data_IF_895772900410
#
_entry.id   IF_895772900410
#
_cell.length_a   1.000
_cell.length_b   1.000
_cell.length_c   1.000
_cell.angle_alpha   90.00
_cell.angle_beta   90.00
_cell.angle_gamma   90.00
#
_symmetry.space_group_name_H-M   'P 1'
#
loop_
_entity.id
_entity.type
_entity.pdbx_description
1 polymer ?
#
# COMPACT_ATOMS: atom_id res chain seq x y z
N UNK A 1 10.39 14.19 13.01
CA UNK A 1 10.17 13.11 11.49
C UNK A 1 10.38 11.82 12.33
N UNK A 2 10.28 10.96 11.43
CA UNK A 2 10.65 9.74 11.65
C UNK A 2 11.25 8.98 10.87
N UNK A 3 12.46 8.30 10.78
CA UNK A 3 13.13 7.41 10.36
C UNK A 3 13.49 5.87 10.91
N UNK A 4 13.22 5.20 9.99
CA UNK A 4 13.58 3.63 10.33
C UNK A 4 15.21 3.53 9.95
N UNK A 5 16.28 3.20 10.76
CA UNK A 5 17.75 2.85 10.26
C UNK A 5 18.25 1.36 10.12
N UNK A 6 17.35 0.95 11.33
CA UNK A 6 18.04 -0.67 11.23
C UNK A 6 16.96 -1.60 12.14
N UNK A 7 17.28 -3.11 11.58
CA UNK A 7 16.33 -3.75 12.45
C UNK A 7 17.26 -4.93 12.19
N UNK A 8 17.69 -5.81 13.58
CA UNK A 8 18.31 -7.14 13.37
C UNK A 8 17.77 -8.09 14.46
N UNK A 9 17.45 -9.18 14.47
CA UNK A 9 17.08 -10.30 14.67
C UNK A 9 17.25 -11.63 14.68
N UNK A 10 17.58 -12.39 16.02
CA UNK A 10 18.55 -13.29 16.18
C UNK A 10 17.62 -13.95 16.76
N UNK A 11 18.03 -15.66 16.46
CA UNK A 11 16.93 -17.01 17.61
C UNK A 11 18.35 -18.09 17.70
N UNK A 12 18.17 -18.39 18.91
CA UNK A 12 19.40 -19.64 19.14
C UNK A 12 20.74 -18.59 19.01
N UNK A 13 20.84 -17.65 19.21
CA UNK A 13 22.06 -17.15 18.67
C UNK A 13 22.68 -16.90 17.15
N UNK A 14 21.62 -17.33 16.37
CA UNK A 14 21.66 -17.13 14.46
C UNK A 14 21.16 -15.80 14.30
N UNK A 15 21.65 -15.39 13.57
CA UNK A 15 20.90 -14.14 12.79
C UNK A 15 19.77 -14.58 11.91
N UNK A 16 18.77 -13.97 12.36
CA UNK A 16 17.65 -14.03 10.91
C UNK A 16 17.26 -13.39 10.18
N UNK A 17 17.18 -11.93 10.74
CA UNK A 17 17.81 -10.74 9.75
C UNK A 17 18.69 -10.00 10.71
N UNK A 18 19.31 -8.99 9.40
CA UNK A 18 20.33 -7.88 9.76
C UNK A 18 20.21 -7.12 8.80
N UNK A 19 19.40 -6.13 8.87
CA UNK A 19 18.78 -4.97 7.92
C UNK A 19 19.04 -3.46 8.12
N UNK A 20 19.30 -2.83 7.28
CA UNK A 20 19.74 -1.14 7.05
C UNK A 20 19.06 -1.06 6.25
N UNK A 21 18.65 0.13 6.73
CA UNK A 21 17.35 0.92 5.45
C UNK A 21 17.78 1.95 5.22
N UNK A 22 18.31 2.64 6.25
CA UNK A 22 19.22 4.07 5.75
C UNK A 22 20.35 4.45 6.15
N UNK A 23 21.38 5.01 6.02
CA UNK A 23 22.82 5.40 6.80
C UNK A 23 22.63 7.08 6.81
N UNK A 24 21.76 7.69 5.97
CA UNK A 24 22.40 9.03 6.03
C UNK A 24 21.67 9.76 7.24
N UNK A 25 22.44 10.83 8.00
CA UNK A 25 22.14 11.54 9.03
C UNK A 25 20.63 12.25 8.67
N UNK A 26 19.95 12.84 9.85
CA UNK A 26 18.56 13.52 9.52
C UNK A 26 19.00 14.98 8.90
N UNK A 27 18.64 15.00 7.72
CA UNK A 27 18.39 16.43 6.97
C UNK A 27 16.74 16.79 6.75
N UNK A 28 16.43 17.81 6.91
CA UNK A 28 15.50 18.40 6.30
C UNK A 28 15.05 18.08 4.64
N UNK A 29 13.64 16.96 4.67
CA UNK A 29 13.28 16.91 3.23
C UNK A 29 12.00 17.30 3.23
N UNK A 30 12.16 17.54 1.61
CA UNK A 30 11.05 17.91 0.98
C UNK A 30 9.48 17.28 1.12
N UNK A 31 10.00 15.74 0.90
CA UNK A 31 8.99 15.11 0.75
C UNK A 31 8.88 13.42 1.79
N UNK A 32 8.03 13.31 2.28
CA UNK A 32 7.93 11.48 2.67
C UNK A 32 9.16 10.84 2.33
N UNK A 33 10.22 10.38 3.00
CA UNK A 33 11.08 9.02 2.58
C UNK A 33 10.76 7.95 2.74
N UNK A 34 11.54 7.27 1.75
CA UNK A 34 10.81 6.08 1.06
C UNK A 34 11.79 5.14 1.26
N UNK A 35 11.71 3.76 1.91
CA UNK A 35 12.91 2.61 1.21
C UNK A 35 12.03 1.59 0.47
N UNK A 36 12.57 1.56 -0.78
CA UNK A 36 12.17 0.33 -1.47
C UNK A 36 13.18 -1.04 -0.95
N UNK A 37 12.89 -2.32 -0.68
CA UNK A 37 13.07 -3.07 -0.53
C UNK A 37 12.77 -4.07 -1.68
N UNK A 38 13.70 -4.55 -2.52
CA UNK A 38 13.44 -5.43 -3.68
C UNK A 38 14.66 -7.08 -3.30
N UNK A 39 14.26 -8.28 -4.15
CA UNK A 39 15.28 -9.51 -3.70
C UNK A 39 14.16 -10.39 -4.39
N UNK A 40 14.86 -11.74 -4.37
CA UNK A 40 14.44 -13.13 -4.78
C UNK A 40 13.08 -12.82 -4.08
N UNK A 41 12.45 -14.53 -5.17
CA UNK A 41 11.29 -14.91 -4.55
C UNK A 41 11.52 -15.81 -3.42
N UNK A 42 11.41 -15.52 -2.18
CA UNK A 42 11.59 -16.13 -0.90
C UNK A 42 12.23 -15.67 -0.07
N UNK A 43 12.71 -14.58 -0.50
CA UNK A 43 13.97 -13.74 0.09
C UNK A 43 13.60 -13.28 1.83
N UNK A 44 12.21 -13.07 1.97
CA UNK A 44 11.81 -13.26 3.02
C UNK A 44 11.39 -11.37 3.46
N UNK A 45 10.66 -10.87 2.10
CA UNK A 45 10.62 -9.21 2.53
C UNK A 45 9.27 -8.98 3.08
N UNK A 46 8.10 -9.55 3.22
CA UNK A 46 6.99 -9.84 2.99
C UNK A 46 6.94 -10.25 4.92
N UNK A 47 7.74 -11.08 5.27
CA UNK A 47 7.89 -11.94 6.40
C UNK A 47 8.77 -10.35 7.47
N UNK A 48 9.47 -9.82 6.59
CA UNK A 48 10.35 -8.79 7.47
C UNK A 48 9.50 -7.61 7.65
N UNK A 49 8.51 -7.12 6.82
CA UNK A 49 7.27 -5.92 7.01
C UNK A 49 6.38 -6.42 7.92
N UNK A 50 6.28 -7.52 8.27
CA UNK A 50 5.50 -8.63 9.30
C UNK A 50 6.10 -8.09 10.78
N UNK A 51 7.57 -8.79 10.57
CA UNK A 51 8.07 -8.45 11.92
C UNK A 51 8.12 -7.38 12.35
N UNK A 52 8.78 -6.32 11.61
CA UNK A 52 8.39 -4.58 11.98
C UNK A 52 7.01 -4.69 12.25
N UNK A 53 6.15 -4.54 11.74
CA UNK A 53 4.79 -4.01 12.56
C UNK A 53 4.78 -4.73 13.53
N UNK A 54 4.61 -6.07 14.05
CA UNK A 54 4.19 -6.77 15.05
C UNK A 54 5.39 -6.00 16.19
N UNK A 55 6.97 -5.63 16.02
CA UNK A 55 7.69 -5.16 16.95
C UNK A 55 7.03 -4.10 17.31
N UNK A 56 7.18 -3.21 16.47
CA UNK A 56 6.35 -1.93 17.21
C UNK A 56 4.81 -1.77 17.70
N UNK A 57 4.19 -2.80 17.07
CA UNK A 57 2.73 -2.98 17.64
C UNK A 57 3.01 -3.33 19.12
N UNK A 58 3.66 -4.30 19.43
CA UNK A 58 4.04 -5.15 20.77
C UNK A 58 4.60 -3.90 21.85
N UNK A 59 5.89 -3.20 21.29
CA UNK A 59 6.42 -2.55 22.21
C UNK A 59 5.92 -1.58 22.76
N UNK A 60 4.96 -0.36 21.51
CA UNK A 60 4.31 0.61 22.04
C UNK A 60 3.61 0.94 22.55
N UNK A 61 2.33 -0.45 22.47
CA UNK A 61 1.66 -0.99 23.21
C UNK A 61 1.56 -1.20 24.84
N UNK A 62 3.08 -1.49 25.33
CA UNK A 62 3.92 -1.50 26.47
C UNK A 62 3.12 -3.22 27.00
N UNK A 63 2.46 -3.95 26.01
CA UNK A 63 2.31 -4.88 26.22
C UNK A 63 3.34 -6.20 26.40
N UNK A 64 3.35 -7.00 27.31
CA UNK A 64 4.51 -7.61 27.96
C UNK A 64 5.45 -8.06 26.58
N UNK A 65 6.48 -7.43 26.74
CA UNK A 65 7.98 -7.80 25.69
C UNK A 65 8.31 -9.63 25.37
N UNK A 66 7.77 -10.41 26.10
CA UNK A 66 7.44 -11.69 26.59
C UNK A 66 6.50 -12.47 25.21
N UNK A 67 5.80 -11.46 24.13
CA UNK A 67 5.34 -12.33 23.22
C UNK A 67 5.99 -12.28 22.12
N UNK A 68 7.57 -11.52 22.15
CA UNK A 68 8.14 -11.86 20.71
C UNK A 68 9.36 -12.91 20.98
N UNK A 69 8.80 -14.11 20.62
CA UNK A 69 9.44 -15.31 20.23
C UNK A 69 11.13 -15.53 20.37
N UNK A 70 12.01 -14.42 19.85
CA UNK A 70 13.23 -13.94 19.18
C UNK A 70 14.04 -13.64 20.38
N UNK A 71 15.06 -14.70 20.45
CA UNK A 71 16.17 -14.06 22.09
C UNK A 71 16.92 -13.01 21.93
N UNK A 72 17.10 -12.61 20.41
CA UNK A 72 17.74 -10.97 20.46
C UNK A 72 16.76 -10.15 19.35
N UNK A 73 16.72 -8.83 19.94
CA UNK A 73 16.18 -7.91 18.51
C UNK A 73 17.31 -6.91 18.96
N UNK A 74 17.03 -5.71 17.81
CA UNK A 74 18.04 -4.71 17.92
C UNK A 74 17.07 -3.75 16.97
N UNK A 75 16.49 -2.26 17.46
CA UNK A 75 16.08 -1.98 16.20
C UNK A 75 16.71 -0.18 16.92
N UNK A 76 16.93 0.47 15.80
CA UNK A 76 17.13 1.49 15.49
C UNK A 76 16.55 2.76 14.78
N UNK A 77 16.19 3.88 15.07
CA UNK A 77 15.02 5.30 14.54
C UNK A 77 15.76 5.67 14.84
N UNK A 78 15.26 7.07 14.48
CA UNK A 78 14.97 8.10 14.76
C UNK A 78 13.67 9.00 14.72
N UNK A 79 13.55 9.72 15.94
CA UNK A 79 12.27 10.67 15.66
C UNK A 79 12.92 11.74 16.81
N UNK A 80 12.43 13.02 16.14
CA UNK A 80 12.27 14.40 16.45
C UNK A 80 13.49 14.95 17.06
N UNK A 81 14.47 14.61 15.94
CA UNK A 81 15.95 15.12 16.10
C UNK A 81 16.91 13.99 16.94
N UNK A 82 15.98 12.90 17.79
CA UNK A 82 16.66 12.05 18.99
C UNK A 82 17.09 10.60 17.99
N UNK A 83 18.36 9.96 17.84
CA UNK A 83 18.11 8.49 18.11
C UNK A 83 17.82 7.86 19.09
N UNK A 84 16.90 6.83 18.73
CA UNK A 84 16.78 5.48 19.38
C UNK A 84 17.16 3.95 19.02
N UNK A 85 17.38 3.84 20.32
CA UNK A 85 17.81 2.25 19.99
C UNK A 85 17.29 0.84 21.21
N UNK A 86 16.66 0.38 20.70
CA UNK A 86 15.48 -0.54 21.76
C UNK A 86 16.21 -1.78 21.06
N UNK A 87 16.45 -2.72 22.52
CA UNK A 87 17.60 -3.73 22.13
C UNK A 87 16.68 -5.17 23.34
N UNK A 88 16.59 -5.97 22.81
CA UNK A 88 16.17 -6.95 23.79
C UNK A 88 17.34 -7.96 23.75
N UNK A 89 18.01 -8.28 24.46
CA UNK A 89 19.13 -9.47 24.74
C UNK A 89 18.56 -10.40 26.19
N UNK A 90 18.68 -11.45 26.30
CA UNK A 90 18.72 -12.65 27.07
C UNK A 90 17.22 -12.15 28.46
N UNK A 91 16.32 -11.95 27.43
CA UNK A 91 15.10 -11.58 27.95
C UNK A 91 14.90 -10.51 28.65
N UNK A 92 15.81 -9.53 28.53
CA UNK A 92 15.93 -7.81 29.06
C UNK A 92 15.93 -7.08 27.64
N UNK A 93 15.30 -5.80 28.70
CA UNK A 93 14.51 -4.70 26.89
C UNK A 93 15.41 -3.30 27.98
N UNK A 94 16.37 -3.34 27.07
CA UNK A 94 16.96 -2.13 26.99
C UNK A 94 16.78 -1.13 26.22
N UNK A 95 16.87 0.13 26.51
CA UNK A 95 16.20 1.12 25.43
C UNK A 95 17.40 2.64 25.59
N UNK A 96 17.78 2.84 24.30
CA UNK A 96 18.66 4.35 24.45
C UNK A 96 18.11 5.22 23.87
N UNK A 97 18.20 6.46 24.00
CA UNK A 97 17.81 7.91 23.64
C UNK A 97 19.72 8.35 23.38
N UNK A 98 19.81 8.96 22.39
CA UNK A 98 20.99 9.43 21.90
C UNK A 98 22.24 9.03 22.83
N UNK A 99 22.59 7.25 22.70
CA UNK A 99 23.45 6.44 23.42
C UNK A 99 23.09 6.50 24.93
N UNK A 100 22.27 7.20 25.45
CA UNK A 100 21.96 7.33 27.26
C UNK A 100 20.91 6.29 27.09
N UNK A 101 21.13 5.23 28.09
CA UNK A 101 20.11 4.39 28.76
C UNK A 101 18.94 5.14 29.09
N UNK A 102 17.57 4.84 29.05
CA UNK A 102 16.33 5.30 28.95
C UNK A 102 15.35 4.48 29.33
N UNK A 103 14.44 4.75 30.22
CA UNK A 103 13.34 3.88 30.47
C UNK A 103 12.35 3.79 29.57
N UNK A 104 11.82 2.14 29.27
CA UNK A 104 10.88 2.07 27.77
C UNK A 104 9.61 2.98 27.92
N UNK A 105 9.30 3.36 28.95
CA UNK A 105 8.11 4.29 29.34
C UNK A 105 8.75 6.11 29.07
N UNK A 106 9.90 6.26 28.16
CA UNK A 106 10.00 7.31 28.06
C UNK A 106 10.66 7.23 26.37
N UNK A 107 10.44 5.96 26.37
CA UNK A 107 10.66 6.06 24.64
C UNK A 107 9.76 6.52 24.00
N UNK A 108 9.83 7.28 22.65
CA UNK A 108 9.07 8.09 21.60
C UNK A 108 9.03 7.02 21.06
N UNK A 109 7.78 6.48 19.95
CA UNK A 109 7.16 5.96 19.01
C UNK A 109 6.69 6.44 17.47
N UNK A 110 6.57 5.89 16.68
CA UNK A 110 5.50 6.71 15.49
C UNK A 110 4.66 7.14 16.04
N UNK A 111 3.75 7.98 15.15
CA UNK A 111 2.74 8.06 15.39
C UNK A 111 1.86 7.11 15.47
N UNK A 112 1.73 6.29 13.85
CA UNK A 112 1.06 5.31 13.48
C UNK A 112 2.17 4.63 12.64
N UNK A 113 1.53 2.93 12.64
CA UNK A 113 2.28 2.19 12.28
C UNK A 113 0.83 1.57 11.01
N UNK A 114 1.09 1.78 9.75
CA UNK A 114 0.19 1.43 9.05
C UNK A 114 0.60 -0.05 8.00
N UNK A 115 -0.05 -0.82 8.23
CA UNK A 115 0.29 -2.32 7.43
C UNK A 115 -0.84 -1.97 6.30
N UNK A 116 -0.19 -2.10 4.80
CA UNK A 116 -1.03 -2.01 3.98
C UNK A 116 -0.16 -3.22 2.99
N UNK A 117 -1.43 -3.89 2.51
CA UNK A 117 -1.26 -5.31 1.60
C UNK A 117 -2.15 -5.05 0.38
N UNK A 118 -1.93 -5.38 -0.51
CA UNK A 118 -2.69 -5.87 -2.16
C UNK A 118 -3.07 -7.49 -2.12
N UNK A 119 -2.06 -8.11 -1.18
CA UNK A 119 -2.34 -9.43 -1.15
C UNK A 119 -3.51 -10.22 -0.47
N UNK A 120 -4.41 -11.09 -1.02
CA UNK A 120 -5.65 -11.67 0.08
C UNK A 120 -4.90 -12.61 1.11
N UNK A 121 -3.65 -13.47 0.67
CA UNK A 121 -3.06 -14.23 1.61
C UNK A 121 -1.58 -13.28 2.51
N UNK A 122 -1.58 -11.99 2.52
CA UNK A 122 -0.51 -11.68 3.52
C UNK A 122 0.08 -11.68 4.94
N UNK A 123 1.42 -11.37 5.36
CA UNK A 123 1.71 -11.73 6.68
C UNK A 123 1.42 -11.27 7.27
N UNK A 124 0.85 -9.42 7.70
CA UNK A 124 0.71 -8.84 8.71
C UNK A 124 -0.79 -9.07 9.43
N UNK A 125 -0.54 -8.68 10.92
CA UNK A 125 -1.15 -9.07 11.68
C UNK A 125 -2.44 -8.28 11.73
N UNK A 126 -3.57 -9.18 11.39
CA UNK A 126 -5.04 -8.70 11.53
C UNK A 126 -5.11 -8.24 13.01
N UNK A 127 -5.80 -7.03 12.87
CA UNK A 127 -6.73 -6.31 14.53
C UNK A 127 -7.52 -5.64 13.59
N UNK A 128 -8.72 -6.44 14.98
CA UNK A 128 -10.16 -5.92 14.83
C UNK A 128 -10.10 -4.19 14.97
N UNK A 129 -11.26 -3.57 14.35
CA UNK A 129 -11.32 -1.82 14.71
C UNK A 129 -11.61 -2.07 16.31
N UNK A 130 -12.62 -2.99 16.26
CA UNK A 130 -12.94 -3.45 17.64
C UNK A 130 -11.90 -3.21 19.16
N UNK A 131 -10.77 -4.10 18.65
CA UNK A 131 -9.52 -4.33 19.27
C UNK A 131 -8.56 -3.34 19.60
N UNK A 132 -8.43 -1.96 19.18
CA UNK A 132 -7.75 -1.31 19.81
C UNK A 132 -7.57 0.33 18.98
N UNK A 133 -7.91 1.10 19.87
CA UNK A 133 -7.06 2.24 19.76
C UNK A 133 -5.55 2.67 19.23
N UNK A 134 -4.90 1.45 19.17
CA UNK A 134 -3.36 1.60 19.17
C UNK A 134 -3.18 2.30 18.31
N UNK A 135 -1.50 2.56 17.85
CA UNK A 135 -0.79 3.08 16.86
C UNK A 135 -1.00 2.40 15.64
N UNK A 136 -1.31 0.84 15.72
CA UNK A 136 -1.25 -0.01 14.55
C UNK A 136 -2.47 0.43 13.69
N UNK A 137 -2.39 -0.08 12.64
CA UNK A 137 -3.70 0.08 11.57
C UNK A 137 -3.21 -0.94 10.26
N UNK A 138 -4.04 -1.94 10.48
CA UNK A 138 -4.07 -2.88 9.29
C UNK A 138 -5.12 -2.08 8.05
N UNK A 139 -4.56 -2.27 6.80
CA UNK A 139 -5.33 -1.55 5.88
C UNK A 139 -5.24 -2.67 4.35
N UNK A 140 -4.70 -4.05 4.75
CA UNK A 140 -4.82 -4.69 3.97
C UNK A 140 -6.32 -5.58 3.27
N UNK A 141 -6.68 -6.22 2.16
CA UNK A 141 -7.65 -6.68 1.62
C UNK A 141 -8.46 -7.78 2.77
N UNK A 142 -7.67 -8.51 3.58
CA UNK A 142 -8.17 -9.55 4.34
C UNK A 142 -8.88 -8.38 5.71
N UNK A 143 -9.49 -7.68 5.84
CA UNK A 143 -9.93 -6.76 6.37
C UNK A 143 -11.78 -6.29 5.75
N UNK A 144 -11.50 -7.27 4.71
CA UNK A 144 -12.79 -7.41 4.10
C UNK A 144 -13.48 -9.13 3.76
N UNK A 145 -12.46 -9.89 3.78
CA UNK A 145 -12.70 -10.96 3.25
C UNK A 145 -13.78 -12.32 3.90
N UNK A 146 -14.55 -11.45 4.92
CA UNK A 146 -15.89 -12.60 5.62
C UNK A 146 -16.86 -12.24 5.75
N UNK A 147 -17.57 -10.77 4.83
CA UNK A 147 -18.46 -10.22 4.90
C UNK A 147 -18.86 -10.13 3.47
N UNK A 148 -20.91 -10.11 2.96
CA UNK A 148 -21.18 -9.86 1.91
C UNK A 148 -19.99 -8.69 1.44
N UNK A 149 -19.61 -9.09 0.23
CA UNK A 149 -17.86 -8.08 -0.31
C UNK A 149 -18.32 -6.92 -0.42
N UNK A 150 -19.34 -6.06 -0.95
CA UNK A 150 -19.92 -4.65 -1.02
C UNK A 150 -20.03 -3.74 -0.55
N UNK A 151 -20.95 -4.47 0.73
CA UNK A 151 -21.17 -3.51 1.12
C UNK A 151 -20.57 -2.66 2.87
N UNK A 152 -19.04 -3.50 3.43
CA UNK A 152 -18.79 -3.60 4.50
C UNK A 152 -17.47 -2.50 3.86
N UNK A 153 -17.48 -2.76 2.28
CA UNK A 153 -15.98 -2.21 1.77
C UNK A 153 -16.80 -0.78 1.54
N UNK A 154 -18.44 -0.66 1.08
CA UNK A 154 -18.28 0.60 1.17
C UNK A 154 -18.75 1.90 2.25
N UNK A 155 -19.30 1.06 3.20
CA UNK A 155 -19.13 1.68 4.50
C UNK A 155 -17.59 2.04 5.17
N UNK A 156 -16.61 1.23 4.80
CA UNK A 156 -15.20 1.68 5.19
C UNK A 156 -14.69 2.50 4.09
N UNK A 157 -15.15 2.53 3.03
CA UNK A 157 -14.90 4.01 1.92
C UNK A 157 -15.40 5.03 2.73
N UNK A 158 -16.45 5.05 3.09
CA UNK A 158 -17.73 6.27 3.18
C UNK A 158 -16.56 6.68 4.83
N UNK A 159 -16.75 6.00 5.65
CA UNK A 159 -15.85 6.32 6.65
C UNK A 159 -14.49 7.06 6.58
N UNK A 160 -13.74 6.49 5.85
CA UNK A 160 -12.92 7.03 5.15
C UNK A 160 -12.63 8.38 4.04
N UNK A 161 -13.70 8.41 3.73
CA UNK A 161 -14.06 9.84 3.15
C UNK A 161 -14.31 11.04 3.92
N UNK A 162 -15.74 10.79 5.11
CA UNK A 162 -15.73 11.36 6.25
C UNK A 162 -14.08 11.80 7.16
N UNK A 163 -13.81 10.66 7.35
CA UNK A 163 -12.27 11.09 7.82
C UNK A 163 -11.52 12.31 7.28
N UNK A 164 -11.24 12.09 6.33
CA UNK A 164 -10.44 13.33 5.44
C UNK A 164 -11.16 14.65 5.14
N UNK A 165 -12.24 14.66 5.02
CA UNK A 165 -13.66 15.56 4.61
C UNK A 165 -13.29 16.55 6.41
N UNK A 166 -13.41 15.74 7.41
CA UNK A 166 -12.99 16.46 8.72
C UNK A 166 -11.40 17.08 8.77
N UNK A 167 -10.82 16.88 8.21
CA UNK A 167 -9.29 16.72 7.96
C UNK A 167 -9.21 18.02 6.56
N UNK A 168 -8.75 19.06 6.93
CA UNK A 168 -8.86 19.67 5.39
C UNK A 168 -7.13 19.55 4.86
N UNK A 169 -6.62 19.14 5.49
CA UNK A 169 -4.99 18.71 4.94
C UNK A 169 -4.78 17.80 3.97
N UNK A 170 -6.13 17.12 4.36
CA UNK A 170 -6.19 15.56 3.27
C UNK A 170 -7.20 15.92 2.59
N UNK A 171 -7.74 16.96 2.29
CA UNK A 171 -8.46 17.07 0.86
C UNK A 171 -7.88 16.95 -0.04
N UNK A 172 -6.72 17.91 -0.30
CA UNK A 172 -5.95 17.68 -1.71
C UNK A 172 -5.39 16.31 -2.65
N UNK A 173 -4.95 15.85 -0.96
CA UNK A 173 -4.98 13.89 -1.49
C UNK A 173 -5.94 13.65 -2.08
N UNK A 174 -7.21 13.53 -2.30
CA UNK A 174 -8.09 12.62 -2.92
C UNK A 174 -8.24 13.71 -4.30
N UNK A 175 -7.51 14.60 -4.39
CA UNK A 175 -7.82 15.18 -5.71
C UNK A 175 -6.56 14.58 -6.44
N UNK A 176 -5.33 14.31 -6.15
CA UNK A 176 -4.36 13.81 -6.67
C UNK A 176 -4.72 12.21 -6.99
N UNK A 177 -5.27 11.40 -6.11
CA UNK A 177 -5.97 10.17 -6.95
C UNK A 177 -6.46 10.22 -7.49
N UNK A 178 -7.45 10.57 -7.37
CA UNK A 178 -8.46 10.78 -8.44
C UNK A 178 -7.76 11.13 -9.87
N UNK A 179 -7.46 12.44 -10.48
CA UNK A 179 -6.35 12.65 -11.18
C UNK A 179 -5.26 11.51 -11.57
N UNK A 180 -4.49 10.66 -10.51
CA UNK A 180 -3.79 9.71 -11.19
C UNK A 180 -4.83 8.88 -11.84
N UNK A 181 -5.68 8.20 -11.18
CA UNK A 181 -6.87 6.95 -12.20
C UNK A 181 -7.62 7.59 -13.02
N UNK A 182 -7.38 9.12 -13.43
CA UNK A 182 -8.37 9.70 -14.78
C UNK A 182 -9.55 9.37 -14.29
N UNK A 183 -10.00 9.71 -13.08
CA UNK A 183 -11.71 10.57 -12.47
C UNK A 183 -11.56 11.62 -12.14
N UNK A 184 -13.15 12.23 -12.21
CA UNK A 184 -13.47 13.40 -11.77
C UNK A 184 -13.21 14.08 -10.43
N UNK A 185 -12.94 14.75 -9.69
CA UNK A 185 -13.04 14.98 -8.42
C UNK A 185 -14.34 15.11 -7.48
N UNK A 186 -15.37 14.20 -8.30
CA UNK A 186 -16.44 14.32 -7.90
C UNK A 186 -16.85 12.59 -7.31
N UNK A 187 -17.82 12.32 -6.70
CA UNK A 187 -18.36 11.32 -6.15
C UNK A 187 -19.52 11.11 -5.62
N UNK A 188 -20.25 10.36 -5.91
CA UNK A 188 -21.87 10.37 -5.76
C UNK A 188 -22.15 9.22 -4.43
N UNK A 189 -22.67 9.48 -3.32
CA UNK A 189 -22.99 8.58 -1.82
C UNK A 189 -24.36 8.37 -2.22
N UNK A 190 -24.71 7.09 -2.69
CA UNK A 190 -26.20 6.68 -2.94
C UNK A 190 -26.67 5.59 -1.62
N UNK A 191 -27.90 6.11 -1.22
CA UNK A 191 -28.70 5.10 -0.56
C UNK A 191 -30.20 5.13 -1.31
N UNK A 192 -30.35 3.94 -1.86
CA UNK A 192 -32.11 3.09 -1.85
C UNK A 192 -32.68 3.01 -0.80
N UNK A 193 -33.75 4.03 -0.99
CA UNK A 193 -35.35 3.72 -0.08
C UNK A 193 -35.63 2.42 -0.22
N UNK A 194 -35.64 1.67 1.24
CA UNK A 194 -36.39 0.76 0.67
C UNK A 194 -38.10 0.49 1.09
N UNK A 195 -38.29 2.25 1.47
CA UNK A 195 -39.59 2.36 1.72
C UNK A 195 -39.94 3.46 1.69
N UNK A 196 -40.72 3.84 0.33
CA UNK A 196 -41.08 4.74 -0.48
C UNK A 196 -42.04 6.21 0.11
N UNK A 197 -42.65 5.03 0.89
CA UNK A 197 -44.08 6.12 1.36
C UNK A 197 -43.83 6.52 2.59
N UNK A 198 -42.45 6.31 3.21
CA UNK A 198 -41.84 7.52 3.82
C UNK A 198 -41.35 8.97 3.37
N UNK A 199 -41.15 8.93 2.19
CA UNK A 199 -40.60 9.88 1.76
C UNK A 199 -41.68 10.57 0.80
N UNK A 200 -42.95 10.21 0.56
CA UNK A 200 -43.83 10.94 -0.61
C UNK A 200 -45.05 11.50 0.51
N UNK A 201 -44.72 11.24 1.73
CA UNK A 201 -46.27 11.84 2.52
C UNK A 201 -45.36 12.65 4.20
N UNK A 202 -46.04 13.70 4.12
CA UNK A 202 -45.03 13.96 5.89
C UNK A 202 -45.75 12.93 6.94
N UNK A 203 -45.34 11.96 6.64
CA UNK A 203 -45.66 11.21 7.97
C UNK A 203 -46.18 11.42 9.29
N UNK A 204 -46.89 11.21 10.23
CA UNK A 204 -47.38 11.63 11.55
C UNK A 204 -45.91 10.43 12.09
N UNK A 205 -45.47 11.33 13.32
CA UNK A 205 -44.65 10.75 14.31
C UNK A 205 -44.59 9.36 15.14
N UNK A 206 -45.76 8.84 15.15
CA UNK A 206 -46.44 7.75 15.76
C UNK A 206 -45.61 5.95 15.07
N UNK A 207 -45.99 5.96 13.53
CA UNK A 207 -45.05 4.89 13.17
C UNK A 207 -42.87 5.03 13.16
N UNK A 208 -42.79 5.88 13.35
CA UNK A 208 -41.29 6.00 13.27
C UNK A 208 -41.11 6.33 14.63
N UNK A 209 -41.92 6.63 16.03
CA UNK A 209 -41.70 6.43 17.00
C UNK A 209 -41.92 4.42 17.96
N UNK A 210 -42.72 3.97 16.76
CA UNK A 210 -42.93 2.39 17.14
C UNK A 210 -41.71 1.66 16.80
N UNK A 211 -41.14 1.68 15.61
CA UNK A 211 -40.20 1.15 15.36
C UNK A 211 -38.77 1.33 15.85
N UNK A 212 -38.66 2.73 16.42
CA UNK A 212 -37.68 3.17 17.01
C UNK A 212 -37.26 2.54 18.49
N UNK A 213 -38.65 2.34 19.03
CA UNK A 213 -38.89 1.58 20.11
C UNK A 213 -38.74 -0.07 19.95
N UNK A 214 -39.10 -0.58 19.00
CA UNK A 214 -38.94 -1.77 18.84
C UNK A 214 -37.86 -2.32 19.07
N UNK A 215 -36.81 -1.73 18.34
CA UNK A 215 -35.50 -1.86 17.82
C UNK A 215 -34.41 -1.54 19.13
N UNK A 216 -34.71 -0.37 20.32
CA UNK A 216 -34.07 -0.36 21.16
C UNK A 216 -34.71 -1.59 22.31
N UNK A 217 -35.78 -1.97 22.12
CA UNK A 217 -36.37 -3.26 23.02
C UNK A 217 -35.53 -4.12 22.48
N UNK A 218 -35.53 -4.64 20.89
CA UNK A 218 -34.56 -5.74 20.87
C UNK A 218 -33.14 -5.62 21.07
N UNK A 219 -32.68 -3.92 21.27
CA UNK A 219 -31.18 -4.71 21.62
C UNK A 219 -30.86 -4.13 23.15
N UNK A 220 -31.56 -3.96 23.92
CA UNK A 220 -31.54 -4.00 25.31
C UNK A 220 -31.16 -5.20 26.02
N UNK A 221 -32.05 -6.44 25.21
CA UNK A 221 -32.08 -7.85 25.05
C UNK A 221 -30.48 -8.47 25.04
N UNK A 222 -29.71 -7.29 24.20
CA UNK A 222 -28.31 -8.25 22.97
C UNK A 222 -27.42 -7.70 24.01
N UNK A 223 -26.99 -5.96 24.11
CA UNK A 223 -26.12 -5.57 24.47
C UNK A 223 -26.33 -4.52 25.09
N UNK A 224 -25.99 -4.00 26.49
CA UNK A 224 -25.92 -2.92 27.19
C UNK A 224 -25.23 -1.71 26.80
N UNK A 225 -24.20 -2.05 25.68
CA UNK A 225 -23.26 -1.14 25.02
C UNK A 225 -24.00 -0.22 23.66
N UNK A 226 -24.75 -0.57 23.64
CA UNK A 226 -25.64 -0.38 22.52
C UNK A 226 -26.58 1.21 22.52
N UNK A 227 -26.84 1.48 24.20
CA UNK A 227 -27.81 2.65 24.02
C UNK A 227 -26.79 3.89 24.01
N UNK A 228 -25.72 3.65 24.63
CA UNK A 228 -24.73 5.04 24.43
C UNK A 228 -24.47 5.51 23.37
N UNK A 229 -24.60 5.00 22.01
CA UNK A 229 -24.59 5.36 20.29
C UNK A 229 -25.59 6.07 19.87
N UNK A 230 -26.37 5.93 20.25
CA UNK A 230 -27.52 6.40 19.96
C UNK A 230 -28.20 8.13 20.11
N UNK A 231 -27.32 8.80 20.07
CA UNK A 231 -27.28 10.09 20.32
C UNK A 231 -28.59 11.01 19.25
N UNK A 232 -29.44 10.77 18.69
CA UNK A 232 -30.88 10.92 18.26
C UNK A 232 -31.89 10.29 18.66
N UNK A 233 -33.02 11.36 18.90
CA UNK A 233 -34.24 11.08 19.14
C UNK A 233 -35.14 11.03 18.22
N UNK A 234 -36.20 9.94 18.28
CA UNK A 234 -37.36 9.57 17.23
C UNK A 234 -37.72 11.10 16.38
N UNK A 235 -37.66 11.94 17.61
CA UNK A 235 -38.33 13.39 16.95
C UNK A 235 -37.71 13.68 16.03
N UNK A 236 -36.14 13.82 16.47
CA UNK A 236 -35.30 14.46 15.44
C UNK A 236 -35.03 14.20 14.29
N UNK A 237 -34.90 12.42 13.95
CA UNK A 237 -35.11 11.40 13.06
C UNK A 237 -36.08 12.02 12.39
N UNK A 238 -37.58 12.20 12.86
CA UNK A 238 -38.89 12.71 11.74
C UNK A 238 -38.26 13.70 11.48
N UNK A 239 -38.06 14.89 12.02
CA UNK A 239 -38.05 16.11 11.38
C UNK A 239 -36.78 15.92 9.91
N UNK A 240 -35.68 15.33 10.57
CA UNK A 240 -34.77 15.12 9.21
C UNK A 240 -35.80 14.51 8.16
N UNK A 241 -35.88 13.39 8.29
CA UNK A 241 -36.76 12.53 7.25
C UNK A 241 -37.95 12.97 6.45
N UNK A 242 -38.41 14.06 7.10
CA UNK A 242 -39.29 15.78 6.19
C UNK A 242 -38.96 16.53 6.03
N UNK A 243 -37.50 16.81 6.60
CA UNK A 243 -36.50 18.10 5.91
C UNK A 243 -36.09 17.17 4.05
N UNK A 244 -36.04 16.03 3.84
CA UNK A 244 -35.53 15.26 2.65
C UNK A 244 -36.77 15.30 2.01
N UNK A 245 -38.01 14.91 2.45
CA UNK A 245 -39.24 15.42 1.38
C UNK A 245 -38.98 16.09 0.76
N UNK A 246 -38.91 15.96 -0.68
CA UNK A 246 -39.34 17.40 -1.61
C UNK A 246 -37.93 17.95 -1.77
N UNK A 247 -36.73 17.47 -1.04
CA UNK A 247 -35.53 18.03 -1.28
C UNK A 247 -34.28 17.81 -2.49
N UNK A 248 -33.84 18.52 -3.10
CA UNK A 248 -33.17 18.02 -4.33
C UNK A 248 -32.30 16.83 -4.35
N UNK A 249 -31.80 16.29 -2.93
CA UNK A 249 -30.71 15.20 -3.09
C UNK A 249 -32.07 14.02 -2.73
N UNK A 250 -33.02 13.95 -2.99
CA UNK A 250 -34.22 12.70 -3.35
C UNK A 250 -34.55 12.57 -4.26
N UNK A 251 -33.73 11.47 -4.94
CA UNK A 251 -34.43 11.51 -6.34
C UNK A 251 -35.23 10.34 -6.68
N UNK A 252 -36.36 9.73 -7.00
CA UNK A 252 -37.18 8.61 -7.23
C UNK A 252 -37.02 7.68 -6.43
N UNK A 253 -36.39 6.90 -6.14
CA UNK A 253 -35.95 5.88 -4.84
C UNK A 253 -34.84 6.09 -4.29
N UNK A 254 -34.23 7.20 -4.11
CA UNK A 254 -32.64 7.11 -3.71
C UNK A 254 -32.51 8.57 -3.01
N UNK A 255 -31.45 8.37 -1.95
CA UNK A 255 -31.05 9.49 -1.39
C UNK A 255 -29.40 9.93 -2.16
N UNK A 256 -29.19 10.73 -2.87
CA UNK A 256 -28.05 11.20 -3.01
C UNK A 256 -26.83 12.39 -2.96
N UNK A 257 -25.95 11.94 -2.56
CA UNK A 257 -24.59 13.17 -2.03
C UNK A 257 -24.00 13.05 -3.12
N UNK A 258 -24.18 14.43 -4.03
CA UNK A 258 -22.97 14.42 -4.53
C UNK A 258 -21.71 15.02 -3.73
N UNK A 259 -20.57 14.97 -3.86
CA UNK A 259 -19.28 15.60 -3.18
C UNK A 259 -18.60 16.02 -4.29
N UNK A 260 -18.11 17.59 -4.43
CA UNK A 260 -17.32 17.79 -5.58
C UNK A 260 -16.01 18.34 -4.19
N UNK A 261 -14.58 17.23 -4.72
CA UNK A 261 -13.49 17.70 -3.54
C UNK A 261 -12.27 18.88 -4.13
N UNK A 262 -13.03 19.73 -5.18
CA UNK A 262 -12.45 20.80 -6.10
C UNK A 262 -13.20 22.11 -5.43
N UNK A 263 -14.31 21.92 -4.69
CA UNK A 263 -15.25 23.00 -4.48
C UNK A 263 -15.36 22.98 -2.64
N UNK A 264 -15.01 22.25 -1.88
CA UNK A 264 -14.91 21.90 -0.66
C UNK A 264 -15.12 23.24 0.36
N UNK A 265 -16.56 23.05 0.74
CA UNK A 265 -16.49 24.05 1.96
C UNK A 265 -17.72 23.39 2.95
N UNK A 266 -18.94 23.00 2.36
CA UNK A 266 -20.12 22.75 3.38
C UNK A 266 -20.45 21.13 2.91
N UNK A 267 -19.72 20.08 3.51
CA UNK A 267 -20.35 18.81 2.94
C UNK A 267 -21.73 18.58 3.71
N UNK A 268 -23.11 18.57 3.40
CA UNK A 268 -24.13 18.41 4.20
C UNK A 268 -24.08 17.19 4.86
N UNK A 269 -23.05 16.12 4.06
CA UNK A 269 -23.23 14.78 4.12
C UNK A 269 -22.85 14.39 5.76
N UNK A 270 -21.65 15.36 5.96
CA UNK A 270 -21.17 15.20 7.72
C UNK A 270 -22.08 15.58 8.45
N UNK A 271 -22.90 16.39 8.64
CA UNK A 271 -24.35 16.90 9.27
C UNK A 271 -25.05 15.85 9.67
N UNK A 272 -25.65 14.87 7.83
CA UNK A 272 -26.48 13.96 8.08
C UNK A 272 -25.86 12.60 8.77
N UNK A 273 -24.39 12.84 8.17
CA UNK A 273 -24.18 10.61 8.83
C UNK A 273 -24.76 10.29 9.53
N UNK A 274 -24.83 10.72 10.63
CA UNK A 274 -25.83 10.12 11.98
C UNK A 274 -26.88 9.86 11.67
N UNK A 275 -28.05 10.04 11.01
CA UNK A 275 -29.33 10.49 10.67
C UNK A 275 -29.22 8.98 9.66
N UNK A 276 -28.27 9.11 8.70
CA UNK A 276 -28.30 8.14 7.08
C UNK A 276 -27.81 7.05 8.63
N UNK A 277 -27.03 7.25 8.91
CA UNK A 277 -26.54 5.43 10.04
C UNK A 277 -27.83 4.62 10.81
N UNK A 278 -28.36 6.04 11.28
CA UNK A 278 -29.74 5.60 11.88
C UNK A 278 -30.84 4.92 10.95
N UNK A 279 -30.98 5.95 9.99
CA UNK A 279 -32.07 5.19 9.25
C UNK A 279 -31.76 3.68 8.31
N UNK A 280 -30.78 3.58 8.37
CA UNK A 280 -30.09 2.05 7.60
C UNK A 280 -30.04 1.36 8.99
N UNK A 281 -29.64 1.68 10.09
CA UNK A 281 -30.25 0.57 11.43
C UNK A 281 -31.58 0.40 11.82
N UNK A 282 -33.00 1.05 11.06
CA UNK A 282 -33.91 0.76 11.24
C UNK A 282 -34.44 0.26 9.83
N UNK A 283 -33.40 -0.04 9.05
CA UNK A 283 -33.97 -0.25 7.76
C UNK A 283 -34.77 0.44 6.73
N UNK A 284 -34.68 1.83 6.75
CA UNK A 284 -35.68 2.37 5.94
C UNK A 284 -34.95 2.56 4.51
N UNK A 285 -33.63 2.67 4.38
CA UNK A 285 -32.35 2.70 3.32
C UNK A 285 -31.81 1.59 3.55
N UNK A 286 -30.89 1.46 2.11
CA UNK A 286 -29.87 0.62 2.15
C UNK A 286 -29.09 1.17 3.17
N UNK A 287 -27.44 0.18 2.35
CA UNK A 287 -26.17 0.32 2.74
C UNK A 287 -25.70 1.48 1.89
N UNK A 288 -25.12 1.87 2.15
CA UNK A 288 -24.06 3.27 0.73
C UNK A 288 -23.51 2.82 -0.13
N UNK A 289 -23.93 2.99 -1.37
CA UNK A 289 -23.37 2.95 -2.27
C UNK A 289 -22.19 4.00 -2.66
N UNK A 290 -20.95 3.62 -3.31
CA UNK A 290 -19.88 4.62 -3.61
C UNK A 290 -19.97 5.08 -4.95
N UNK A 291 -20.51 5.78 -5.41
CA UNK A 291 -20.22 5.71 -7.25
C UNK A 291 -19.05 6.72 -7.56
N UNK A 292 -18.00 6.57 -8.27
CA UNK A 292 -17.40 7.61 -8.77
C UNK A 292 -17.38 8.26 -10.31
N UNK A 293 -17.59 9.34 -9.95
CA UNK A 293 -17.93 10.18 -11.10
C UNK A 293 -16.96 10.22 -12.29
N UNK A 294 -16.84 9.85 -13.39
CA UNK A 294 -16.00 9.91 -14.53
C UNK A 294 -16.63 10.76 -15.69
N UNK A 295 -15.93 11.51 -16.56
CA UNK A 295 -16.21 12.60 -17.83
C UNK A 295 -17.49 11.25 -18.91
N UNK A 296 -19.00 11.94 -19.05
CA UNK A 296 -19.30 11.16 -19.93
C UNK A 296 -19.24 9.60 -19.71
N UNK A 297 -20.64 9.42 -18.69
CA UNK A 297 -21.13 7.75 -19.03
C UNK A 297 -20.14 6.14 -18.78
N UNK A 298 -19.12 6.44 -17.95
CA UNK A 298 -18.28 5.42 -17.55
C UNK A 298 -18.99 5.75 -15.96
N UNK A 299 -19.47 4.40 -15.54
CA UNK A 299 -20.01 3.80 -14.05
C UNK A 299 -18.85 3.32 -13.54
N UNK A 300 -18.43 3.41 -12.55
CA UNK A 300 -17.32 3.25 -11.49
C UNK A 300 -17.44 1.10 -12.11
N UNK A 301 -18.71 0.80 -11.98
CA UNK A 301 -18.87 -0.85 -11.86
C UNK A 301 -18.29 -0.82 -13.36
N UNK A 302 -17.44 -0.21 -14.18
CA UNK A 302 -16.57 -1.07 -15.24
C UNK A 302 -15.10 -0.48 -15.33
N UNK A 303 -14.83 -0.10 -13.76
CA UNK A 303 -13.71 0.27 -13.47
C UNK A 303 -13.04 -1.67 -13.21
N UNK A 304 -11.42 -1.65 -13.60
CA UNK A 304 -10.65 -3.05 -12.83
C UNK A 304 -11.15 -2.95 -11.43
N UNK A 305 -11.21 -4.32 -11.50
CA UNK A 305 -11.00 -4.79 -9.52
C UNK A 305 -10.15 -4.18 -9.28
N UNK A 306 -8.48 -4.19 -9.83
CA UNK A 306 -7.32 -3.70 -9.76
C UNK A 306 -7.57 -1.71 -9.16
N UNK A 307 -8.31 -1.42 -10.05
CA UNK A 307 -8.09 0.06 -9.74
C UNK A 307 -9.07 0.51 -8.49
N UNK A 308 -10.12 -0.26 -8.55
CA UNK A 308 -10.71 -0.28 -7.19
C UNK A 308 -10.13 -0.36 -5.90
N UNK A 309 -9.42 -1.19 -5.98
CA UNK A 309 -8.99 -1.70 -5.33
C UNK A 309 -7.90 -1.27 -4.86
N UNK A 310 -7.40 0.06 -5.72
CA UNK A 310 -6.19 0.83 -5.58
C UNK A 310 -6.57 2.29 -4.81
N UNK A 311 -8.02 2.77 -5.32
CA UNK A 311 -7.95 3.83 -4.88
C UNK A 311 -8.79 3.74 -3.39
N UNK A 312 -9.73 2.83 -2.99
CA UNK A 312 -9.98 2.05 -1.80
C UNK A 312 -8.56 2.35 -0.92
N UNK A 313 -7.57 1.41 -1.15
CA UNK A 313 -6.39 1.81 -0.54
C UNK A 313 -5.84 2.72 -0.29
N UNK A 314 -5.78 3.27 -1.17
CA UNK A 314 -5.02 4.90 -1.25
C UNK A 314 -5.69 5.73 -0.05
N UNK A 315 -7.24 5.84 -0.51
CA UNK A 315 -8.17 6.84 0.48
C UNK A 315 -8.14 6.49 1.79
N UNK A 316 -8.00 5.00 1.99
CA UNK A 316 -7.99 4.37 3.42
C UNK A 316 -6.58 4.86 3.82
N UNK A 317 -5.06 5.11 2.96
CA UNK A 317 -4.21 5.59 3.63
C UNK A 317 -4.40 6.85 4.29
N UNK A 318 -4.83 7.74 3.41
CA UNK A 318 -5.02 9.10 3.39
C UNK A 318 -6.13 9.25 5.15
N UNK A 319 -6.98 8.34 5.05
CA UNK A 319 -7.84 8.50 6.42
C UNK A 319 -7.29 8.36 7.21
N UNK A 320 -5.81 7.47 7.64
CA UNK A 320 -5.43 7.01 8.49
C UNK A 320 -4.12 7.50 8.80
N UNK A 321 -3.29 8.50 7.62
CA UNK A 321 -1.66 9.01 7.99
C UNK A 321 -1.76 9.64 8.77
N UNK A 322 -0.74 9.53 9.66
CA UNK A 322 -0.52 11.52 11.06
C UNK A 322 1.08 11.39 10.09
N UNK A 323 1.58 12.83 11.05
CA UNK A 323 2.93 13.12 11.50
C UNK A 323 3.85 11.90 11.86
N UNK A 324 4.97 11.62 11.74
CA UNK A 324 5.80 10.98 12.16
C UNK A 324 5.61 9.22 11.80
N UNK A 325 4.68 9.18 11.20
CA UNK A 325 4.07 7.58 11.01
C UNK A 325 4.95 6.81 10.25
N UNK A 326 5.17 5.08 10.59
CA UNK A 326 5.94 4.21 9.88
C UNK A 326 4.97 3.35 9.00
N UNK A 327 4.92 3.79 7.43
CA UNK A 327 3.87 3.17 7.00
C UNK A 327 5.04 1.73 5.93
N UNK A 328 4.15 0.41 5.70
CA UNK A 328 4.83 -0.69 5.50
C UNK A 328 3.68 -1.10 4.43
N UNK A 329 4.59 -1.24 3.12
CA UNK A 329 3.28 -1.59 1.84
C UNK A 329 3.87 -3.04 1.18
N UNK A 330 3.36 -3.97 1.39
CA UNK A 330 3.91 -5.42 0.88
C UNK A 330 3.54 -5.31 -0.68
N UNK A 331 4.14 -5.63 -1.42
CA UNK A 331 3.01 -5.96 -3.10
C UNK A 331 3.00 -4.86 -3.64
N UNK A 332 2.62 -3.68 -3.72
CA UNK A 332 1.94 -2.57 -4.42
C UNK A 332 2.00 -2.64 -5.66
N UNK A 333 2.74 -3.24 -6.41
CA UNK A 333 2.64 -3.53 -7.57
C UNK A 333 1.31 -5.04 -8.57
N UNK A 334 1.20 -5.81 -7.13
CA UNK A 334 -0.43 -6.74 -7.67
C UNK A 334 -1.12 -5.59 -8.02
N UNK A 335 -1.93 -6.74 -9.29
CA UNK A 335 -3.00 -6.34 -9.93
C UNK A 335 -2.90 -4.06 -10.61
N UNK A 336 -1.78 -3.42 -11.02
CA UNK A 336 -1.38 -2.37 -11.36
C UNK A 336 -0.82 -2.80 -12.72
N UNK A 337 -1.37 -1.57 -13.61
CA UNK A 337 -0.86 -1.57 -15.04
C UNK A 337 0.75 -1.19 -14.47
N UNK A 338 1.54 -1.83 -15.90
CA UNK A 338 3.37 -1.39 -15.50
C UNK A 338 3.69 0.31 -15.74
N UNK A 339 2.60 0.97 -16.34
CA UNK A 339 2.18 2.77 -16.37
C UNK A 339 1.82 3.34 -15.36
N UNK A 340 1.33 2.60 -13.87
CA UNK A 340 1.14 3.14 -12.76
C UNK A 340 2.27 2.50 -11.98
N UNK A 341 2.50 1.07 -12.13
CA UNK A 341 3.80 0.99 -11.10
C UNK A 341 5.08 2.00 -11.54
N UNK A 342 5.19 2.62 -12.80
CA UNK A 342 6.36 3.44 -13.01
C UNK A 342 5.95 5.22 -12.10
N UNK A 343 4.95 5.39 -11.80
CA UNK A 343 4.56 6.42 -11.03
C UNK A 343 4.13 6.21 -9.66
N UNK A 344 4.02 5.49 -9.03
CA UNK A 344 3.12 4.85 -8.21
C UNK A 344 3.97 5.31 -6.49
N UNK A 345 5.54 5.30 -6.82
CA UNK A 345 6.15 6.43 -5.49
C UNK A 345 6.00 7.74 -5.16
N UNK A 346 6.42 8.29 -7.01
CA UNK A 346 5.52 9.65 -6.99
C UNK A 346 4.48 9.90 -6.82
N UNK A 347 3.55 9.46 -6.69
CA UNK A 347 1.99 9.34 -6.17
C UNK A 347 2.08 9.35 -4.72
N UNK A 348 2.50 8.26 -4.50
CA UNK A 348 2.64 8.21 -2.58
C UNK A 348 3.00 9.48 -2.31
N UNK A 349 4.39 9.91 -2.82
CA UNK A 349 4.73 11.23 -2.04
C UNK A 349 4.04 12.26 -2.37
N UNK A 350 3.70 12.37 -3.02
CA UNK A 350 2.48 13.47 -3.60
C UNK A 350 1.00 13.94 -3.09
N UNK A 351 0.38 12.13 -2.61
CA UNK A 351 -0.46 12.03 -1.99
C UNK A 351 -0.24 12.41 -0.86
N UNK A 352 0.68 11.94 0.27
CA UNK A 352 1.28 12.17 1.63
C UNK A 352 2.04 13.43 1.75
N UNK A 353 2.22 14.59 0.95
CA UNK A 353 2.98 15.64 0.87
C UNK A 353 2.92 16.75 2.38
N UNK A 354 1.67 16.25 2.60
CA UNK A 354 1.35 17.07 4.17
C UNK A 354 1.94 16.18 5.23
N UNK A 355 2.36 14.64 5.23
CA UNK A 355 2.84 13.91 6.18
C UNK A 355 4.28 13.83 5.61
N UNK A 356 5.20 14.42 5.32
CA UNK A 356 6.71 14.19 4.84
C UNK A 356 7.71 13.73 5.90
N UNK A 357 7.14 13.59 7.56
CA UNK A 357 7.99 13.69 8.31
C UNK A 357 7.53 12.11 8.52
N UNK A 358 6.97 11.43 8.15
CA UNK A 358 6.60 9.97 7.89
C UNK A 358 8.19 9.45 7.46
N UNK A 359 7.95 7.99 7.52
CA UNK A 359 8.59 6.97 6.67
C UNK A 359 7.53 5.40 6.22
N UNK A 360 7.74 5.45 4.61
CA UNK A 360 7.73 4.75 4.41
C UNK A 360 8.53 3.52 3.97
N UNK A 361 8.30 2.21 3.76
CA UNK A 361 9.25 0.88 3.35
C UNK A 361 7.86 0.17 2.94
N UNK A 362 8.83 -0.01 1.51
CA UNK A 362 7.89 -1.22 0.72
C UNK A 362 8.93 -2.06 0.02
N UNK A 363 8.20 -3.60 -0.01
CA UNK A 363 8.20 -4.28 -0.74
C UNK A 363 8.02 -5.07 -1.80
N UNK A 364 8.93 -5.15 -2.38
CA UNK A 364 8.41 -4.89 -4.15
C UNK A 364 9.42 -6.22 -4.89
N UNK A 365 8.73 -6.58 -5.98
CA UNK A 365 9.38 -7.04 -7.16
C UNK A 365 9.38 -6.22 -8.32
N UNK A 366 8.78 -5.45 -8.90
CA UNK A 366 8.69 -4.60 -9.63
C UNK A 366 10.50 -3.78 -9.96
N UNK A 367 10.76 -3.87 -10.97
CA UNK A 367 11.93 -3.08 -11.71
C UNK A 367 11.35 -1.59 -11.91
N UNK A 368 10.09 -1.95 -12.18
CA UNK A 368 9.62 -0.06 -12.45
C UNK A 368 9.45 0.72 -11.34
N UNK A 369 8.72 0.15 -10.11
CA UNK A 369 9.03 1.01 -8.90
C UNK A 369 10.55 1.56 -8.78
N UNK A 370 11.94 0.66 -8.96
CA UNK A 370 12.72 1.07 -8.82
C UNK A 370 13.32 2.42 -9.70
N UNK A 371 12.69 2.45 -10.62
CA UNK A 371 13.38 3.89 -11.46
C UNK A 371 12.34 4.81 -11.33
N UNK A 372 11.45 4.78 -10.21
CA UNK A 372 10.65 6.24 -9.94
C UNK A 372 11.12 6.60 -8.37
N UNK A 373 12.39 6.24 -7.94
CA UNK A 373 12.27 6.57 -6.25
C UNK A 373 13.18 7.75 -6.69
N UNK A 374 13.07 8.77 -6.00
CA UNK A 374 13.75 10.01 -6.13
C UNK A 374 14.86 9.77 -4.99
N UNK A 375 16.07 10.63 -5.68
CA UNK A 375 17.54 10.54 -5.32
C UNK A 375 17.59 11.00 -3.57
N UNK A 376 17.04 11.89 -3.36
CA UNK A 376 17.24 12.47 -1.81
C UNK A 376 16.59 12.32 -1.14
N UNK A 377 15.64 11.34 -1.07
CA UNK A 377 14.62 11.09 -0.01
C UNK A 377 13.61 9.65 -0.22
N UNK A 378 14.78 8.47 -1.04
CA UNK A 378 14.40 7.00 -0.85
C UNK A 378 15.83 6.46 -0.56
N UNK A 379 15.60 5.17 -0.22
CA UNK A 379 16.67 4.06 -0.30
C UNK A 379 16.47 3.27 -1.40
N UNK A 380 17.18 2.39 -1.48
CA UNK A 380 17.40 1.09 -2.23
C UNK A 380 17.69 -0.06 -1.08
N UNK A 381 17.23 -0.83 -1.28
CA UNK A 381 17.82 -1.95 -0.12
C UNK A 381 17.33 -3.43 -1.05
N UNK A 382 18.70 -4.01 -1.06
CA UNK A 382 18.37 -5.45 -1.77
C UNK A 382 18.19 -6.24 -0.61
N UNK A 383 17.57 -7.19 -0.79
CA UNK A 383 17.62 -8.53 0.75
C UNK A 383 17.86 -9.66 0.18
N UNK A 384 18.98 -10.20 0.50
CA UNK A 384 19.80 -11.09 0.08
C UNK A 384 19.39 -12.89 1.29
N UNK A 385 18.86 -14.11 0.75
CA UNK A 385 19.37 -15.18 1.59
C UNK A 385 20.76 -15.80 1.93
N UNK A 386 21.40 -15.48 2.47
CA UNK A 386 22.67 -16.18 2.79
C UNK A 386 22.58 -17.49 3.52
N UNK A 387 23.39 -18.47 3.28
CA UNK A 387 23.35 -19.44 4.06
C UNK A 387 25.07 -19.81 3.92
N UNK A 388 25.22 -19.43 5.63
CA UNK A 388 26.51 -19.99 5.91
C UNK A 388 26.30 -20.97 6.81
N UNK A 389 27.00 -22.00 6.54
CA UNK A 389 27.59 -23.20 7.46
C UNK A 389 26.34 -24.34 7.77
N UNK A 390 25.04 -23.92 6.66
CA UNK A 390 23.60 -24.74 6.94
C UNK A 390 22.90 -23.44 7.57
N UNK A 391 23.13 -22.73 7.72
CA UNK A 391 22.16 -21.42 8.52
C UNK A 391 21.86 -20.63 7.99
N UNK A 392 20.29 -20.15 7.35
CA UNK A 392 19.72 -19.79 6.35
C UNK A 392 19.46 -18.14 7.31
N UNK A 393 20.44 -17.25 7.28
CA UNK A 393 19.73 -15.73 7.42
C UNK A 393 19.75 -14.51 6.18
N UNK A 394 18.98 -13.92 6.41
CA UNK A 394 18.14 -12.36 5.69
C UNK A 394 19.27 -11.20 5.79
N UNK A 395 20.44 -10.76 5.10
CA UNK A 395 21.04 -9.82 5.30
C UNK A 395 20.82 -8.91 4.21
N UNK A 396 20.81 -7.29 4.33
CA UNK A 396 19.85 -6.71 3.95
C UNK A 396 21.71 -5.58 3.47
N UNK A 397 21.24 -5.15 1.71
CA UNK A 397 22.59 -4.78 1.50
C UNK A 397 21.55 -3.17 0.63
N UNK A 398 22.13 -2.21 1.45
CA UNK A 398 22.21 -0.50 0.37
C UNK A 398 22.97 -0.30 -0.81
N UNK A 399 21.96 -0.41 -1.36
CA UNK A 399 22.50 0.00 -2.52
C UNK A 399 22.86 1.27 -2.85
N UNK A 400 24.13 1.89 -2.88
CA UNK A 400 24.84 3.14 -2.59
C UNK A 400 24.67 3.62 -4.42
N UNK A 401 23.81 3.36 -5.28
CA UNK A 401 23.72 4.22 -6.25
C UNK A 401 22.48 4.83 -6.66
N UNK A 402 22.43 5.98 -7.20
CA UNK A 402 21.19 6.26 -7.30
C UNK A 402 21.03 5.85 -8.88
N UNK A 403 19.69 5.18 -8.66
CA UNK A 403 18.81 5.29 -10.02
C UNK A 403 18.23 5.80 -10.54
N UNK A 404 18.63 7.45 -10.27
CA UNK A 404 17.70 8.20 -11.32
C UNK A 404 18.07 8.06 -12.90
N UNK A 405 18.57 7.97 -12.80
CA UNK A 405 19.08 8.11 -14.65
C UNK A 405 19.00 6.92 -15.44
N UNK A 406 18.83 5.77 -14.41
CA UNK A 406 18.74 3.88 -14.67
C UNK A 406 17.49 3.55 -16.11
N UNK A 407 17.98 3.08 -16.94
CA UNK A 407 16.95 2.20 -17.69
C UNK A 407 16.52 1.02 -17.38
N UNK A 408 14.63 0.82 -17.84
CA UNK A 408 14.41 -0.46 -16.83
C UNK A 408 15.67 -1.68 -16.99
N UNK A 409 16.50 -1.72 -18.47
CA UNK A 409 17.39 -2.89 -18.49
C UNK A 409 18.72 -2.73 -17.69
N UNK A 410 19.00 -1.42 -17.37
CA UNK A 410 20.30 -1.52 -16.26
C UNK A 410 19.28 -1.85 -14.96
N UNK A 411 18.42 -1.53 -14.20
CA UNK A 411 18.12 -2.04 -13.22
C UNK A 411 17.70 -3.44 -13.23
N UNK A 412 17.46 -4.01 -14.46
CA UNK A 412 17.68 -5.39 -14.74
C UNK A 412 18.84 -6.19 -13.93
N UNK A 413 19.77 -5.62 -14.82
CA UNK A 413 21.07 -6.45 -14.47
C UNK A 413 21.50 -6.12 -13.04
N UNK A 414 21.53 -4.70 -13.32
CA UNK A 414 22.35 -4.11 -11.75
C UNK A 414 22.14 -4.67 -10.30
N UNK A 415 20.56 -4.10 -10.18
CA UNK A 415 19.89 -4.38 -9.15
C UNK A 415 19.18 -5.89 -8.97
N UNK A 416 18.46 -6.36 -10.19
CA UNK A 416 17.94 -7.83 -9.73
C UNK A 416 19.09 -8.75 -10.72
N UNK A 417 19.42 -8.32 -10.75
CA UNK A 417 21.62 -9.47 -11.51
C UNK A 417 20.57 -10.11 -12.54
N UNK A 418 19.78 -10.06 -13.20
CA UNK A 418 19.39 -10.85 -14.28
C UNK A 418 20.55 -10.79 -15.28
N UNK A 419 20.84 -12.30 -15.81
CA UNK A 419 22.52 -12.48 -17.18
C UNK A 419 21.33 -11.65 -18.26
N UNK A 420 20.24 -11.80 -18.92
CA UNK A 420 19.67 -11.34 -19.87
C UNK A 420 18.34 -10.85 -19.70
N UNK A 421 17.65 -10.37 -21.04
CA UNK A 421 16.03 -10.12 -20.78
C UNK A 421 15.78 -10.38 -22.20
N UNK A 422 16.58 -11.55 -22.65
CA UNK A 422 16.11 -11.84 -23.88
C UNK A 422 15.08 -13.17 -23.64
N UNK A 423 14.89 -13.86 -24.87
CA UNK A 423 14.40 -14.75 -24.97
C UNK A 423 15.43 -16.24 -24.72
N UNK A 424 15.16 -16.94 -24.06
CA UNK A 424 16.02 -18.16 -23.52
C UNK A 424 16.44 -19.09 -24.74
N UNK A 425 15.74 -19.07 -25.42
CA UNK A 425 16.06 -19.76 -27.03
C UNK A 425 16.62 -19.21 -27.95
N UNK A 426 16.66 -17.76 -27.83
CA UNK A 426 17.73 -17.12 -28.71
C UNK A 426 18.70 -16.69 -27.84
N UNK A 427 19.31 -16.61 -26.74
CA UNK A 427 20.08 -16.84 -25.77
C UNK A 427 21.07 -18.23 -26.08
N UNK A 428 20.13 -19.06 -26.20
CA UNK A 428 21.33 -20.97 -26.04
C UNK A 428 22.07 -20.54 -27.19
N UNK A 429 20.87 -20.18 -28.48
CA UNK A 429 21.89 -20.13 -30.13
C UNK A 429 22.72 -19.09 -30.10
N UNK A 430 22.55 -17.84 -29.38
CA UNK A 430 23.43 -16.81 -29.74
C UNK A 430 24.88 -17.54 -28.99
N UNK A 431 24.58 -18.16 -27.66
CA UNK A 431 25.90 -18.55 -26.58
C UNK A 431 26.34 -19.75 -27.62
N UNK A 432 25.66 -20.27 -28.19
CA UNK A 432 26.46 -21.83 -29.08
C UNK A 432 26.93 -21.02 -30.29
N UNK A 433 26.51 -20.11 -31.34
CA UNK A 433 27.30 -19.11 -32.31
C UNK A 433 28.54 -18.85 -31.32
N UNK A 434 28.57 -18.24 -30.38
CA UNK A 434 29.38 -17.81 -29.66
C UNK A 434 30.47 -18.24 -29.51
N UNK A 435 30.55 -19.19 -29.04
CA UNK A 435 31.25 -20.38 -28.55
C UNK A 435 31.80 -21.18 -29.68
N UNK A 436 31.09 -21.29 -31.07
CA UNK A 436 31.88 -21.83 -31.97
C UNK A 436 32.71 -21.32 -32.43
N UNK A 437 32.64 -19.99 -32.47
CA UNK A 437 33.48 -18.87 -32.81
C UNK A 437 34.88 -18.93 -32.37
N UNK A 438 34.25 -18.77 -31.05
CA UNK A 438 35.74 -18.45 -29.75
C UNK A 438 36.27 -20.06 -30.02
N UNK A 439 35.96 -20.93 -29.78
CA UNK A 439 36.65 -22.20 -30.13
C UNK A 439 37.47 -22.67 -31.27
N UNK A 440 36.86 -21.81 -32.86
CA UNK A 440 37.47 -21.87 -33.79
C UNK A 440 36.94 -22.86 -34.54
N UNK A 441 35.39 -23.14 -34.12
CA UNK A 441 35.14 -24.90 -35.39
C UNK A 441 35.05 -24.29 -36.38
N UNK A 442 35.48 -25.45 -36.65
CA UNK A 442 35.37 -25.64 -38.52
C UNK A 442 33.72 -25.77 -39.01
N UNK A 443 32.68 -26.00 -38.69
CA UNK A 443 31.46 -26.82 -38.70
C UNK A 443 31.06 -25.18 -39.11
N UNK A 444 31.29 -25.19 -40.52
CA UNK A 444 30.81 -24.31 -41.24
C UNK A 444 29.21 -23.82 -41.63
N UNK A 445 28.65 -25.04 -42.14
CA UNK A 445 27.36 -25.04 -42.19
C UNK A 445 26.38 -25.14 -40.79
N UNK A 446 26.89 -25.55 -39.60
CA UNK A 446 26.44 -25.23 -38.50
C UNK A 446 26.38 -23.84 -37.77
N UNK A 447 27.35 -23.48 -37.70
CA UNK A 447 27.30 -21.83 -37.91
C UNK A 447 26.94 -20.64 -38.89
N UNK A 448 26.72 -21.27 -39.93
CA UNK A 448 25.77 -20.26 -40.96
C UNK A 448 24.68 -20.34 -40.46
N UNK A 449 23.88 -21.54 -40.46
CA UNK A 449 22.24 -21.97 -40.18
C UNK A 449 21.94 -21.22 -38.66
N UNK A 450 22.90 -21.38 -37.93
CA UNK A 450 22.91 -20.53 -36.65
C UNK A 450 22.67 -19.17 -36.81
N UNK A 451 23.87 -18.50 -37.46
CA UNK A 451 23.68 -16.65 -37.77
C UNK A 451 22.29 -16.31 -38.72
N UNK A 452 22.08 -17.35 -39.59
CA UNK A 452 20.69 -16.92 -40.30
C UNK A 452 19.74 -16.79 -39.83
N UNK A 453 19.29 -18.47 -38.83
CA UNK A 453 18.27 -18.13 -37.28
C UNK A 453 18.25 -16.45 -37.15
N UNK A 454 19.91 -16.19 -36.40
CA UNK A 454 19.84 -15.17 -35.15
C UNK A 454 19.78 -14.01 -36.04
N UNK A 455 19.96 -13.73 -37.31
CA UNK A 455 19.69 -12.47 -38.38
C UNK A 455 18.55 -12.34 -38.66
N UNK A 456 17.55 -13.50 -38.52
CA UNK A 456 16.30 -13.24 -38.92
C UNK A 456 15.32 -12.73 -37.70
N UNK A 457 15.86 -12.23 -36.86
CA UNK A 457 14.56 -11.82 -35.63
C UNK A 457 15.28 -10.31 -34.69
N UNK A 458 16.85 -10.19 -35.22
CA UNK A 458 17.26 -8.98 -35.11
C UNK A 458 16.60 -7.65 -35.96
N UNK A 459 16.16 -7.13 -35.56
CA UNK A 459 15.15 -6.26 -36.18
C UNK A 459 15.26 -4.83 -36.16
N UNK A 460 16.46 -4.52 -35.48
CA UNK A 460 16.87 -3.14 -34.57
C UNK A 460 18.25 -3.05 -35.60
N UNK A 461 18.80 -2.43 -36.37
CA UNK A 461 19.82 -1.45 -36.70
C UNK A 461 21.33 -1.33 -35.32
N UNK A 462 21.18 -0.82 -34.56
CA UNK A 462 21.26 -0.50 -33.19
C UNK A 462 21.88 -1.38 -31.91
N UNK A 463 21.42 -2.70 -32.82
CA UNK A 463 21.34 -3.76 -31.18
C UNK A 463 22.46 -3.78 -31.19
N UNK A 464 23.11 -4.29 -30.56
CA UNK A 464 24.66 -4.57 -29.63
C UNK A 464 24.67 -6.00 -30.48
N UNK A 465 24.19 -6.90 -30.77
CA UNK A 465 23.78 -8.53 -31.05
C UNK A 465 24.42 -8.01 -32.35
N UNK A 466 23.94 -7.22 -32.90
CA UNK A 466 24.93 -6.86 -34.73
C UNK A 466 26.21 -7.01 -34.51
N UNK A 467 27.05 -6.43 -33.91
CA UNK A 467 28.84 -6.53 -33.68
C UNK A 467 28.70 -8.00 -33.41
N UNK A 468 28.20 -8.68 -33.05
CA UNK A 468 28.09 -10.19 -33.18
C UNK A 468 28.13 -10.93 -33.94
N UNK A 469 27.10 -10.64 -34.95
CA UNK A 469 26.87 -11.03 -36.05
C UNK A 469 27.37 -10.85 -36.88
N UNK A 470 28.34 -9.74 -37.04
CA UNK A 470 28.98 -9.25 -38.24
C UNK A 470 30.82 -9.77 -37.62
N UNK A 471 30.87 -9.79 -37.01
CA UNK A 471 31.85 -10.82 -36.01
C UNK A 471 32.16 -12.12 -36.75
N UNK A 472 30.61 -13.00 -36.38
CA UNK A 472 30.54 -14.63 -36.75
C UNK A 472 30.43 -14.10 -38.11
N UNK A 473 29.94 -13.61 -39.23
CA UNK A 473 30.21 -13.42 -40.60
C UNK A 473 31.25 -13.29 -41.35
N UNK A 474 32.59 -12.73 -40.70
CA UNK A 474 33.95 -12.14 -41.18
C UNK A 474 34.53 -13.34 -40.77
N UNK A 475 34.02 -14.09 -39.83
CA UNK A 475 34.56 -15.53 -39.05
C UNK A 475 34.47 -16.29 -39.76
N UNK A 476 32.85 -16.66 -40.39
CA UNK A 476 32.73 -17.73 -41.74
C UNK A 476 33.12 -17.06 -43.16
N UNK A 477 33.52 -16.08 -43.33
CA UNK A 477 34.09 -15.63 -44.65
C UNK A 477 35.77 -16.19 -44.75
N UNK A 478 36.57 -16.12 -43.45
CA UNK A 478 37.57 -16.50 -43.49
C UNK A 478 38.07 -18.06 -43.54
N UNK A 479 36.77 -18.99 -43.36
CA UNK A 479 36.99 -20.07 -43.20
C UNK A 479 36.30 -20.67 -44.42
N UNK A 480 36.27 -20.08 -45.83
CA UNK A 480 35.87 -20.02 -47.17
C UNK A 480 37.28 -19.69 -47.80
N UNK A 481 37.66 -19.05 -47.75
CA UNK A 481 39.01 -18.67 -48.12
C UNK A 481 39.99 -19.69 -47.77
N UNK A 482 40.31 -20.21 -46.50
CA UNK A 482 41.33 -21.54 -46.19
C UNK A 482 40.97 -22.72 -46.84
#
# INVERSE_FOLDING_TARGET
MFILNSFTIKHKKKVIYDCVFNNSEMEERESLFTTLIIGENGAGKSFLLKMLSDFFRHISNRSKPNNIKYDFFKVQYQLNENSYSIEKSEGRLISYKNEKTIDIESVEFPKKIIALSFMVNDKFSFVSEKEGFGRYRYLGVRATSNATYTSTIQKKLLSSILNILSDSKKIPSINKIFDFVGLNGELEIVYTLKRKTLFTRKMGSNLLKSKFESILRRKEFINKSYSEEINVSANELNEFINSLVGSEIVSDNEIIYSLDFSKAKDFELIRNIRFLDLMEKLELISSPDIKFVKDDSFDFEYTSSGEKHFIFTMINLISTIEDDSLILIDEPELSLHPKWQMKYIRLLKNITNEFKTSHCILASHSHFMVSDLAPDSSSLVSLEKVIDNGIESRVSKLIPYDTYSWSAENILYEVFKLRTTRNSYFEHDLTNLLKMVSERSTETENISQLQEKLEKYVFNESDPINVILSQSRSYLESLKHD
#
